data_IF_813913850464
#
_entry.id   IF_813913850464
#
_cell.length_a   1.000
_cell.length_b   1.000
_cell.length_c   1.000
_cell.angle_alpha   90.00
_cell.angle_beta   90.00
_cell.angle_gamma   90.00
#
_symmetry.space_group_name_H-M   'P 1'
#
loop_
_entity.id
_entity.type
_entity.pdbx_description
1 polymer ?
#
# COMPACT_ATOMS: atom_id res chain seq x y z
N UNK A 1 4.89 19.31 12.34
CA UNK A 1 4.76 18.12 12.62
C UNK A 1 2.65 17.91 12.57
N UNK A 2 2.51 17.21 11.62
CA UNK A 2 1.20 16.86 11.33
C UNK A 2 0.92 16.31 12.36
N UNK A 3 -0.50 15.92 12.71
CA UNK A 3 -1.36 14.79 13.52
C UNK A 3 -0.22 13.23 13.36
N UNK A 4 -0.54 12.89 11.69
CA UNK A 4 0.03 11.94 11.68
C UNK A 4 1.12 11.44 11.76
N UNK A 5 2.29 12.44 12.07
CA UNK A 5 3.55 12.17 12.21
C UNK A 5 3.51 11.76 13.23
N UNK A 6 2.45 12.47 14.43
CA UNK A 6 2.68 12.19 15.99
C UNK A 6 2.18 10.66 15.95
N UNK A 7 0.94 10.19 15.57
CA UNK A 7 1.03 9.02 15.30
C UNK A 7 1.32 8.08 15.10
N UNK A 8 2.31 8.86 13.55
CA UNK A 8 2.87 7.36 13.71
C UNK A 8 4.67 7.16 14.90
N UNK A 9 4.95 8.03 15.35
CA UNK A 9 5.89 8.23 16.18
C UNK A 9 5.43 7.93 17.17
N UNK A 10 4.23 7.94 17.87
CA UNK A 10 3.21 7.05 19.09
C UNK A 10 3.38 5.57 19.11
N UNK A 11 3.23 5.18 17.51
CA UNK A 11 3.20 3.90 16.88
C UNK A 11 4.45 3.19 16.91
N UNK A 12 5.34 4.13 16.65
CA UNK A 12 6.95 3.07 16.74
C UNK A 12 7.02 3.15 18.39
N UNK A 13 7.10 4.46 18.80
CA UNK A 13 7.79 4.52 20.70
C UNK A 13 7.01 3.14 21.26
N UNK A 14 5.35 2.93 21.05
CA UNK A 14 4.55 1.83 21.23
C UNK A 14 5.23 0.43 21.19
N UNK A 15 5.13 0.04 20.03
CA UNK A 15 5.65 -0.94 19.08
C UNK A 15 6.99 -1.18 20.34
N UNK A 16 8.32 -0.37 19.89
CA UNK A 16 9.28 -1.10 20.55
C UNK A 16 9.99 -1.02 22.35
N UNK A 17 7.92 -0.46 22.93
CA UNK A 17 8.38 -0.48 24.28
C UNK A 17 7.12 -1.72 24.77
N UNK A 18 6.20 -2.03 23.99
CA UNK A 18 4.81 -3.00 24.40
C UNK A 18 4.41 -3.96 23.49
N UNK A 19 5.74 -4.07 22.39
CA UNK A 19 5.63 -5.12 21.21
C UNK A 19 6.84 -6.31 21.70
N UNK A 20 6.19 -7.29 20.66
CA UNK A 20 6.65 -8.39 20.75
C UNK A 20 8.21 -8.45 20.35
N UNK A 21 9.25 -9.22 20.60
CA UNK A 21 10.09 -9.42 20.02
C UNK A 21 10.61 -10.98 19.27
N UNK A 22 11.45 -11.51 18.53
CA UNK A 22 11.51 -12.45 17.94
C UNK A 22 13.09 -12.85 18.57
N UNK A 23 13.66 -11.94 18.90
CA UNK A 23 14.81 -12.32 19.67
C UNK A 23 15.32 -13.43 20.22
N UNK A 24 15.64 -14.63 20.10
CA UNK A 24 16.18 -15.95 20.35
C UNK A 24 15.27 -16.95 19.48
N UNK A 25 14.62 -16.56 18.64
CA UNK A 25 13.39 -17.55 17.91
C UNK A 25 14.64 -17.46 16.59
N UNK A 26 13.76 -19.35 16.06
CA UNK A 26 14.30 -19.18 14.55
C UNK A 26 13.51 -18.27 13.78
N UNK A 27 14.48 -17.19 12.89
CA UNK A 27 13.78 -16.26 11.50
C UNK A 27 14.30 -17.16 10.85
N UNK A 28 13.28 -17.01 9.60
CA UNK A 28 13.33 -16.68 8.34
C UNK A 28 14.45 -15.96 7.64
N UNK A 29 14.24 -14.34 7.85
CA UNK A 29 14.95 -13.18 7.12
C UNK A 29 16.46 -13.48 8.17
N UNK A 30 17.25 -13.20 6.72
CA UNK A 30 18.97 -12.89 7.71
C UNK A 30 19.16 -11.69 6.47
N UNK A 31 20.21 -10.96 7.41
CA UNK A 31 21.55 -9.84 6.55
C UNK A 31 22.16 -10.35 6.11
N UNK A 32 22.73 -9.51 5.08
CA UNK A 32 23.68 -9.83 4.18
C UNK A 32 24.79 -10.50 4.74
N UNK A 33 25.13 -10.49 5.84
CA UNK A 33 26.29 -11.17 6.97
C UNK A 33 25.77 -12.48 7.30
N UNK A 34 24.46 -13.16 7.04
CA UNK A 34 24.22 -14.25 7.24
C UNK A 34 23.73 -14.12 8.72
N UNK A 35 23.61 -12.93 9.44
CA UNK A 35 23.11 -12.77 10.87
C UNK A 35 21.72 -12.75 10.56
N UNK A 36 20.93 -13.58 11.93
CA UNK A 36 19.29 -13.38 12.27
C UNK A 36 18.56 -12.25 11.85
N UNK A 37 17.59 -11.78 11.40
CA UNK A 37 17.26 -10.54 11.22
C UNK A 37 15.99 -10.31 11.66
N UNK A 38 16.24 -9.74 13.07
CA UNK A 38 14.65 -9.98 14.33
C UNK A 38 13.96 -8.81 14.04
N UNK A 39 12.27 -8.76 14.87
CA UNK A 39 12.41 -8.07 14.52
C UNK A 39 11.49 -7.73 15.66
N UNK A 40 11.02 -5.98 16.22
CA UNK A 40 9.40 -5.93 17.43
C UNK A 40 8.47 -6.07 16.92
N UNK A 41 7.77 -6.54 16.63
CA UNK A 41 6.06 -6.44 16.40
C UNK A 41 4.97 -5.78 17.38
N UNK A 42 3.83 -5.35 16.87
CA UNK A 42 2.87 -5.69 17.36
C UNK A 42 1.65 -5.77 16.89
N UNK A 43 0.75 -6.81 17.20
CA UNK A 43 -0.53 -6.80 15.97
C UNK A 43 -1.48 -6.23 16.55
N UNK A 44 -2.43 -5.19 15.61
CA UNK A 44 -3.62 -4.84 15.84
C UNK A 44 -3.34 -3.67 16.29
N UNK A 45 -2.88 -2.35 15.39
CA UNK A 45 -2.66 -1.02 16.00
C UNK A 45 -4.17 0.15 15.00
N UNK A 46 -4.54 0.70 15.88
CA UNK A 46 -6.21 1.14 14.84
C UNK A 46 -5.98 3.18 15.10
N UNK A 47 -5.37 3.56 13.72
CA UNK A 47 -5.30 4.86 13.72
C UNK A 47 -6.50 5.20 13.49
N UNK A 48 -6.54 6.82 13.77
CA UNK A 48 -8.03 7.49 13.65
C UNK A 48 -7.87 8.85 12.90
N UNK A 49 -8.27 9.43 11.66
CA UNK A 49 -7.89 10.88 10.79
C UNK A 49 -9.10 11.64 11.64
N UNK A 50 -9.28 12.67 11.42
CA UNK A 50 -10.04 13.71 10.88
C UNK A 50 -9.96 14.36 9.76
N UNK A 51 -10.35 13.82 8.58
CA UNK A 51 -10.23 14.41 7.91
C UNK A 51 -10.79 15.89 7.25
N UNK A 52 -11.32 16.04 8.20
CA UNK A 52 -12.28 17.59 8.58
C UNK A 52 -11.29 18.92 8.78
N UNK A 53 -9.58 17.94 9.67
CA UNK A 53 -8.67 18.98 10.61
C UNK A 53 -7.68 19.08 9.17
N UNK A 54 -7.52 17.98 9.19
CA UNK A 54 -6.19 18.02 7.72
C UNK A 54 -5.91 16.72 7.25
N UNK A 55 -5.47 15.78 6.29
CA UNK A 55 -5.37 14.67 5.12
C UNK A 55 -4.44 14.57 5.93
N UNK A 56 -4.23 12.97 6.32
CA UNK A 56 -2.90 12.53 7.06
C UNK A 56 -1.71 11.82 6.29
N UNK A 57 -1.36 12.67 5.83
CA UNK A 57 0.55 13.02 5.36
C UNK A 57 1.32 13.12 6.29
N UNK A 58 2.54 12.01 5.88
CA UNK A 58 3.85 12.23 7.01
C UNK A 58 4.26 13.53 5.92
N UNK A 59 5.10 14.40 7.08
CA UNK A 59 5.90 15.12 7.07
C UNK A 59 7.16 14.89 7.18
N UNK A 60 7.70 13.81 8.07
CA UNK A 60 8.65 13.76 8.42
C UNK A 60 9.87 13.98 7.52
N UNK A 61 9.40 13.30 6.43
CA UNK A 61 10.33 12.77 5.59
C UNK A 61 9.06 13.10 3.90
N UNK A 62 10.27 13.80 3.28
CA UNK A 62 9.27 14.03 1.70
C UNK A 62 8.86 12.70 1.01
N UNK A 63 7.31 12.74 0.94
CA UNK A 63 6.37 12.01 0.17
C UNK A 63 6.20 12.63 -1.02
N UNK A 64 6.09 11.40 -1.67
CA UNK A 64 6.11 11.48 -3.46
C UNK A 64 4.45 11.68 -3.52
N UNK A 65 3.45 12.66 -3.08
CA UNK A 65 2.18 12.31 -3.26
C UNK A 65 1.44 12.28 -4.80
N UNK A 66 2.38 13.01 -5.68
CA UNK A 66 1.60 13.17 -7.17
C UNK A 66 1.57 11.99 -7.58
N UNK A 67 3.32 11.23 -7.76
CA UNK A 67 3.51 10.03 -8.13
C UNK A 67 2.20 8.66 -7.02
N UNK A 68 2.18 8.69 -5.87
CA UNK A 68 1.25 8.15 -5.44
C UNK A 68 -0.65 8.07 -5.98
N UNK A 69 -0.49 9.50 -6.55
CA UNK A 69 -1.76 9.70 -6.75
C UNK A 69 -2.04 9.48 -7.94
N UNK A 70 -1.05 9.69 -8.82
CA UNK A 70 -1.06 8.77 -10.19
C UNK A 70 -1.48 7.61 -10.58
N UNK A 71 -0.52 7.07 -9.17
CA UNK A 71 -0.92 5.97 -9.27
C UNK A 71 -1.99 5.10 -9.05
N UNK A 72 -2.20 5.69 -7.58
CA UNK A 72 -4.02 5.39 -7.24
C UNK A 72 -4.90 5.69 -8.17
N UNK A 73 -5.13 6.78 -9.33
CA UNK A 73 -5.71 6.74 -10.67
C UNK A 73 -6.07 5.69 -11.53
N UNK A 74 -4.64 5.52 -11.72
CA UNK A 74 -4.17 4.60 -12.98
C UNK A 74 -5.12 2.94 -12.52
N UNK A 75 -4.57 2.85 -11.27
CA UNK A 75 -5.42 1.15 -10.99
C UNK A 75 -6.86 1.65 -10.44
N UNK A 76 -7.49 2.46 -9.69
CA UNK A 76 -8.72 2.40 -9.44
C UNK A 76 -9.36 3.16 -10.96
N UNK A 77 -9.85 3.83 -11.17
CA UNK A 77 -10.23 4.70 -12.32
C UNK A 77 -10.21 4.41 -13.78
N UNK A 78 -8.87 4.05 -13.85
CA UNK A 78 -8.34 3.67 -15.48
C UNK A 78 -8.36 2.16 -15.13
N UNK A 79 -8.58 1.05 -14.06
CA UNK A 79 -8.35 -0.09 -13.71
C UNK A 79 -7.56 -0.63 -14.46
N UNK A 80 -6.24 -0.25 -15.39
CA UNK A 80 -5.48 -0.38 -16.01
C UNK A 80 -4.08 -1.73 -15.63
N UNK A 81 -3.55 -2.19 -16.39
CA UNK A 81 -2.00 -2.45 -16.33
C UNK A 81 -1.10 -2.18 -17.12
N UNK A 82 -1.34 -1.31 -17.80
CA UNK A 82 0.00 -1.07 -18.50
C UNK A 82 0.41 0.65 -18.44
N UNK A 83 1.55 0.12 -18.33
CA UNK A 83 2.53 1.08 -17.57
C UNK A 83 2.70 2.37 -18.45
N UNK A 84 2.56 2.43 -19.76
CA UNK A 84 2.67 3.64 -20.63
C UNK A 84 1.66 4.81 -20.29
N UNK A 85 0.80 4.29 -19.36
CA UNK A 85 -0.62 5.06 -18.85
C UNK A 85 -0.52 6.04 -17.73
N UNK A 86 0.94 5.37 -16.93
CA UNK A 86 1.16 5.61 -15.55
C UNK A 86 2.75 6.53 -15.74
N UNK A 87 2.72 7.71 -15.23
CA UNK A 87 3.58 9.11 -15.90
C UNK A 87 4.70 8.35 -14.56
N UNK A 88 4.82 7.88 -13.45
CA UNK A 88 5.92 7.48 -12.65
C UNK A 88 6.67 5.94 -13.19
N UNK A 89 8.24 5.54 -13.23
CA UNK A 89 8.57 4.53 -13.28
C UNK A 89 8.51 3.40 -12.36
N UNK A 90 7.56 3.44 -11.11
CA UNK A 90 7.46 2.93 -10.26
C UNK A 90 7.52 1.02 -10.79
N UNK A 91 6.93 0.85 -11.62
CA UNK A 91 6.72 -0.71 -11.90
C UNK A 91 7.34 -0.67 -13.37
N UNK A 92 8.16 0.11 -13.70
CA UNK A 92 8.68 -0.65 -15.12
C UNK A 92 9.88 -1.60 -14.94
N UNK A 93 10.25 -2.09 -14.15
CA UNK A 93 10.91 -3.16 -13.72
C UNK A 93 10.35 -4.80 -13.49
N UNK A 94 8.45 -4.34 -13.32
CA UNK A 94 7.41 -5.49 -13.47
C UNK A 94 6.91 -5.31 -14.72
N UNK A 95 7.04 -4.70 -15.83
CA UNK A 95 6.97 -4.68 -16.80
C UNK A 95 7.39 -5.96 -18.13
N UNK A 96 6.29 -6.23 -18.56
CA UNK A 96 7.04 -7.33 -19.81
C UNK A 96 6.84 -6.31 -21.30
N UNK A 97 7.15 -7.33 -22.15
CA UNK A 97 7.55 -6.76 -23.45
C UNK A 97 6.85 -5.96 -24.03
N UNK A 98 5.52 -5.86 -23.54
CA UNK A 98 4.20 -5.21 -24.07
C UNK A 98 3.93 -4.27 -23.32
N UNK A 99 4.77 -3.56 -22.07
CA UNK A 99 4.52 -2.67 -21.07
C UNK A 99 3.39 -2.98 -20.46
N UNK A 100 2.73 -4.14 -19.67
CA UNK A 100 2.23 -4.45 -18.96
C UNK A 100 2.49 -5.44 -17.57
N UNK A 101 2.12 -5.03 -16.63
CA UNK A 101 2.40 -6.08 -15.33
C UNK A 101 1.26 -6.82 -15.14
N UNK A 102 0.70 -7.64 -16.76
CA UNK A 102 -0.40 -8.94 -16.12
C UNK A 102 -1.66 -8.64 -15.65
N UNK A 103 -2.06 -9.52 -14.76
CA UNK A 103 -3.18 -9.51 -14.19
C UNK A 103 -2.98 -9.35 -12.94
N UNK A 104 -2.57 -8.28 -13.12
CA UNK A 104 -2.34 -7.45 -11.36
C UNK A 104 -3.44 -6.16 -11.14
N UNK A 105 -3.40 -5.43 -9.74
CA UNK A 105 -4.38 -4.80 -9.33
C UNK A 105 -5.25 -4.40 -10.34
N UNK A 106 -4.93 -2.94 -11.48
CA UNK A 106 -6.18 -2.64 -11.94
C UNK A 106 -6.89 -3.69 -12.71
N UNK A 107 -5.89 -4.51 -13.68
CA UNK A 107 -6.54 -5.86 -14.34
C UNK A 107 -7.68 -6.34 -13.72
N UNK A 108 -7.04 -6.41 -12.67
CA UNK A 108 -8.29 -7.30 -11.49
C UNK A 108 -9.64 -6.70 -11.27
N UNK A 109 -9.36 -5.39 -10.92
CA UNK A 109 -10.78 -4.62 -10.62
C UNK A 109 -11.43 -4.40 -11.50
N UNK A 110 -10.86 -4.33 -12.86
CA UNK A 110 -11.73 -4.29 -14.56
C UNK A 110 -12.52 -6.01 -14.78
N UNK A 111 -11.98 -7.08 -14.22
CA UNK A 111 -12.55 -8.05 -14.49
C UNK A 111 -13.81 -8.47 -14.08
N UNK A 112 -15.08 -8.72 -14.89
CA UNK A 112 -16.33 -9.14 -14.39
C UNK A 112 -16.30 -10.16 -14.16
N UNK A 113 -16.64 -10.33 -12.99
CA UNK A 113 -16.82 -12.00 -12.57
C UNK A 113 -18.94 -12.16 -12.73
N UNK A 114 -19.00 -13.90 -12.53
CA UNK A 114 -20.26 -14.49 -13.09
C UNK A 114 -20.55 -14.71 -11.87
N UNK A 115 -21.52 -14.87 -10.91
CA UNK A 115 -21.61 -15.37 -9.85
C UNK A 115 -23.13 -16.16 -10.22
N UNK A 116 -23.59 -17.74 -9.98
CA UNK A 116 -24.59 -18.19 -10.02
C UNK A 116 -25.67 -17.58 -10.06
N UNK A 117 -26.34 -16.65 -9.87
CA UNK A 117 -27.70 -16.17 -10.15
C UNK A 117 -27.37 -14.75 -10.53
N UNK A 118 -26.16 -13.87 -10.71
CA UNK A 118 -26.46 -12.42 -10.89
C UNK A 118 -24.50 -11.95 -11.73
N UNK A 119 -24.88 -11.34 -12.91
CA UNK A 119 -23.92 -10.70 -13.43
C UNK A 119 -23.46 -9.68 -11.75
N UNK A 120 -21.93 -9.81 -11.20
CA UNK A 120 -21.66 -8.57 -10.34
C UNK A 120 -20.02 -8.12 -11.17
N UNK A 121 -20.30 -7.08 -10.87
CA UNK A 121 -18.84 -6.05 -10.78
C UNK A 121 -18.82 -6.36 -9.21
N UNK A 122 -17.20 -6.19 -9.06
CA UNK A 122 -16.84 -6.65 -7.82
C UNK A 122 -16.17 -5.02 -7.75
N UNK A 123 -17.40 -4.15 -6.91
CA UNK A 123 -16.92 -3.15 -6.81
C UNK A 123 -16.84 -1.82 -7.73
N UNK A 124 -17.59 -1.59 -8.57
CA UNK A 124 -18.30 -0.47 -9.12
C UNK A 124 -18.52 0.75 -7.85
N UNK A 125 -17.02 1.19 -7.60
CA UNK A 125 -17.23 2.56 -6.38
C UNK A 125 -17.57 3.38 -7.34
N UNK A 126 -18.87 3.67 -8.48
CA UNK A 126 -19.13 4.86 -8.79
C UNK A 126 -19.18 6.04 -7.68
N UNK A 127 -17.94 6.83 -8.26
CA UNK A 127 -17.58 8.08 -7.56
C UNK A 127 -18.73 9.11 -8.51
N UNK A 128 -19.89 9.01 -8.04
CA UNK A 128 -20.96 10.07 -8.73
C UNK A 128 -20.45 11.45 -8.55
N UNK A 129 -20.14 11.98 -9.38
CA UNK A 129 -19.59 13.18 -9.78
C UNK A 129 -20.65 14.00 -9.06
#
# INVERSE_FOLDING_TARGET
MSYADKVFVNNIKDILENGFSDEGLNVRPHWEDGTPAHTIKKFGIVNRYNLQEEFPILTIRRTYIKSAMDELLWIWQKKSNDIHQLKSHVWDSWADENGTIGKAYGYQLGVKHKYRKACSTRLTVSFMT
#
